data_IF_410343999885
#
_entry.id   IF_410343999885
#
_cell.length_a   1.000
_cell.length_b   1.000
_cell.length_c   1.000
_cell.angle_alpha   90.00
_cell.angle_beta   90.00
_cell.angle_gamma   90.00
#
_symmetry.space_group_name_H-M   'P 1'
#
loop_
_entity.id
_entity.type
_entity.pdbx_description
1 polymer ?
#
# COMPACT_ATOMS: atom_id res chain seq x y z
N UNK A 1 9.03 -2.39 -7.21
CA UNK A 1 9.84 -0.90 -6.17
C UNK A 1 9.24 -0.53 -5.04
N UNK A 2 9.78 0.33 -3.96
CA UNK A 2 9.64 0.19 -3.03
C UNK A 2 8.33 1.40 -2.55
N UNK A 3 7.42 1.67 -1.81
CA UNK A 3 6.43 2.42 -1.40
C UNK A 3 6.19 2.96 -0.02
N UNK A 4 6.00 3.41 0.39
CA UNK A 4 6.08 3.83 2.17
C UNK A 4 4.19 3.69 2.70
N UNK A 5 4.50 2.85 3.41
CA UNK A 5 3.25 2.33 4.06
C UNK A 5 3.35 2.20 5.68
N UNK A 6 4.62 2.81 6.00
CA UNK A 6 4.43 2.85 7.53
C UNK A 6 3.52 3.19 8.44
N UNK A 7 2.74 4.66 7.50
CA UNK A 7 1.57 5.50 8.67
C UNK A 7 0.36 4.50 8.86
N UNK A 8 0.21 3.19 7.97
CA UNK A 8 -0.74 2.64 8.33
C UNK A 8 -0.49 1.36 9.27
N UNK A 9 0.91 0.59 9.42
CA UNK A 9 1.65 -0.44 9.40
C UNK A 9 0.88 -0.96 10.91
N UNK A 10 0.74 0.08 11.91
CA UNK A 10 0.09 -0.11 13.37
C UNK A 10 -1.48 -0.27 13.84
N UNK A 11 -2.08 0.21 12.37
CA UNK A 11 -3.88 -0.39 13.01
C UNK A 11 -4.01 -1.45 13.20
N UNK A 12 -4.95 -0.99 14.50
CA UNK A 12 -5.51 -2.11 15.63
C UNK A 12 -6.58 -3.24 14.82
N UNK A 13 -6.44 -4.51 14.44
CA UNK A 13 -7.65 -5.31 13.84
C UNK A 13 -8.14 -5.68 15.69
N UNK A 14 -9.39 -5.65 15.19
CA UNK A 14 -10.03 -6.40 16.65
C UNK A 14 -11.07 -7.39 16.74
N UNK A 15 -11.22 -8.64 16.64
CA UNK A 15 -12.55 -9.21 16.92
C UNK A 15 -14.24 -8.39 17.40
N UNK A 16 -13.48 -7.13 18.15
CA UNK A 16 -14.62 -6.01 18.95
C UNK A 16 -15.84 -5.49 18.44
N UNK A 17 -14.85 -5.21 16.69
CA UNK A 17 -15.11 -4.11 15.92
C UNK A 17 -15.18 -5.30 14.10
N UNK A 18 -15.51 -6.34 14.59
CA UNK A 18 -15.77 -7.48 13.45
C UNK A 18 -14.50 -7.76 12.13
N UNK A 19 -13.57 -7.32 12.99
CA UNK A 19 -11.99 -7.54 11.67
C UNK A 19 -12.38 -5.98 11.47
N UNK A 20 -12.98 -4.44 11.81
CA UNK A 20 -13.01 -3.51 10.66
C UNK A 20 -11.72 -2.77 10.35
N UNK A 21 -11.55 -2.95 9.27
CA UNK A 21 -10.19 -2.12 8.92
C UNK A 21 -10.02 -0.40 8.73
N UNK A 22 -10.10 0.03 9.45
CA UNK A 22 -9.89 2.17 9.01
C UNK A 22 -9.10 2.59 7.32
N UNK A 23 -8.04 1.77 7.61
CA UNK A 23 -7.40 1.69 6.36
C UNK A 23 -8.00 1.53 5.02
N UNK A 24 -9.20 0.49 5.11
CA UNK A 24 -10.03 -0.64 3.97
C UNK A 24 -11.40 0.34 4.08
N UNK A 25 -11.95 1.09 4.60
CA UNK A 25 -13.09 2.01 4.76
C UNK A 25 -12.39 3.28 3.85
N UNK A 26 -10.93 3.70 4.30
CA UNK A 26 -10.64 4.60 3.63
C UNK A 26 -10.21 4.76 2.31
N UNK A 27 -9.86 3.30 2.14
CA UNK A 27 -9.46 3.17 0.90
C UNK A 27 -11.18 3.25 -0.64
N UNK A 28 -11.91 2.87 0.52
CA UNK A 28 -13.45 2.69 0.08
C UNK A 28 -13.77 3.93 -0.37
N UNK A 29 -13.65 4.86 0.68
CA UNK A 29 -13.60 6.48 0.17
C UNK A 29 -13.05 7.03 -0.44
N UNK A 30 -11.51 6.39 -0.67
CA UNK A 30 -10.58 7.15 -1.75
C UNK A 30 -11.45 6.60 -3.32
N UNK A 31 -11.63 6.07 -3.51
CA UNK A 31 -12.36 5.22 -4.54
C UNK A 31 -13.11 6.32 -5.62
N UNK A 32 -14.28 6.64 -4.87
CA UNK A 32 -15.08 8.10 -5.22
C UNK A 32 -14.38 9.33 -5.61
N UNK A 33 -12.98 9.29 -4.64
CA UNK A 33 -12.14 10.83 -4.91
C UNK A 33 -11.29 10.71 -6.21
N UNK A 34 -10.82 9.31 -6.54
CA UNK A 34 -9.94 9.21 -7.53
C UNK A 34 -11.13 9.16 -9.38
N UNK A 35 -11.87 8.07 -9.05
CA UNK A 35 -13.20 8.16 -9.88
C UNK A 35 -13.57 9.35 -10.14
N UNK A 36 -13.68 10.55 -9.42
CA UNK A 36 -13.98 11.89 -10.10
C UNK A 36 -12.45 12.51 -10.36
N UNK A 37 -11.10 12.42 -10.35
CA UNK A 37 -10.15 13.10 -10.57
C UNK A 37 -10.10 12.89 -11.80
N UNK A 38 -10.11 11.42 -12.29
CA UNK A 38 -9.78 10.39 -13.56
C UNK A 38 -10.95 11.14 -14.53
N UNK A 39 -12.16 11.42 -14.18
CA UNK A 39 -12.89 11.98 -15.10
C UNK A 39 -12.36 13.02 -15.35
N UNK A 40 -12.35 14.01 -14.51
CA UNK A 40 -11.82 15.34 -14.92
C UNK A 40 -10.27 15.66 -15.54
N UNK A 41 -9.60 14.45 -15.94
CA UNK A 41 -8.38 14.77 -16.35
C UNK A 41 -9.25 14.14 -17.71
N UNK A 42 -9.61 13.27 -18.01
CA UNK A 42 -10.54 12.62 -19.09
C UNK A 42 -11.39 13.82 -20.03
N UNK A 43 -12.34 14.59 -19.37
CA UNK A 43 -12.70 15.46 -19.66
C UNK A 43 -12.12 16.62 -20.43
N UNK A 44 -10.70 16.69 -19.72
CA UNK A 44 -9.71 17.78 -20.13
C UNK A 44 -9.13 17.35 -21.34
N UNK A 45 -9.55 16.02 -21.68
CA UNK A 45 -8.41 15.35 -22.86
C UNK A 45 -9.46 14.90 -24.45
N UNK A 46 -10.59 14.52 -23.75
CA UNK A 46 -12.06 14.20 -24.61
C UNK A 46 -13.15 15.80 -24.76
N UNK A 47 -13.41 15.67 -25.48
CA UNK A 47 -14.66 17.50 -25.37
C UNK A 47 -15.98 16.79 -25.36
N UNK A 48 -15.82 15.22 -25.57
CA UNK A 48 -17.02 15.00 -26.03
C UNK A 48 -17.51 13.82 -24.92
N UNK A 49 -16.48 13.46 -23.72
CA UNK A 49 -17.14 13.04 -22.21
C UNK A 49 -17.36 13.71 -21.42
N UNK A 50 -18.69 13.23 -21.03
CA UNK A 50 -19.52 13.53 -19.89
C UNK A 50 -19.54 12.71 -18.64
N UNK A 51 -18.86 12.59 -17.45
CA UNK A 51 -19.01 11.96 -16.68
C UNK A 51 -20.32 11.87 -15.41
N UNK A 52 -21.32 12.72 -16.16
CA UNK A 52 -22.15 12.77 -15.29
C UNK A 52 -23.69 12.32 -15.46
N UNK A 53 -23.57 11.61 -16.93
CA UNK A 53 -24.40 11.16 -17.66
C UNK A 53 -24.22 9.15 -17.72
N UNK A 54 -25.40 8.68 -17.57
CA UNK A 54 -25.11 6.89 -18.07
C UNK A 54 -24.82 6.83 -19.67
N UNK A 55 -24.42 6.25 -20.08
CA UNK A 55 -23.83 5.67 -21.43
C UNK A 55 -25.30 4.89 -21.80
N UNK A 56 -25.97 3.88 -20.94
CA UNK A 56 -26.66 3.13 -21.29
C UNK A 56 -28.42 3.81 -21.70
N UNK A 57 -28.15 4.49 -20.32
CA UNK A 57 -29.80 5.26 -20.02
C UNK A 57 -29.82 6.80 -20.72
N UNK A 58 -28.61 7.60 -21.10
CA UNK A 58 -28.74 9.14 -21.62
C UNK A 58 -28.88 9.84 -20.39
N UNK A 59 -29.45 9.58 -18.94
CA UNK A 59 -29.68 9.99 -17.48
C UNK A 59 -28.93 10.49 -17.18
N UNK A 60 -29.06 11.27 -15.72
CA UNK A 60 -28.05 11.75 -15.29
C UNK A 60 -27.56 10.42 -14.35
N UNK A 61 -25.95 9.93 -14.05
CA UNK A 61 -25.85 8.90 -13.73
C UNK A 61 -26.06 9.00 -12.63
N UNK A 62 -26.62 7.80 -11.94
CA UNK A 62 -27.04 7.49 -10.44
C UNK A 62 -25.98 6.64 -9.48
N UNK A 63 -25.13 7.86 -8.88
CA UNK A 63 -24.31 7.06 -8.27
C UNK A 63 -22.93 7.77 -7.55
N UNK A 64 -22.46 7.04 -6.76
CA UNK A 64 -20.96 8.56 -6.18
C UNK A 64 -19.71 8.22 -7.66
N UNK A 65 -19.71 7.29 -8.15
CA UNK A 65 -19.10 6.77 -9.27
C UNK A 65 -18.79 8.28 -10.86
N UNK A 66 -17.97 8.24 -11.39
CA UNK A 66 -18.18 8.93 -12.64
C UNK A 66 -18.18 7.93 -14.18
N UNK A 67 -19.08 7.75 -14.46
CA UNK A 67 -19.18 7.44 -15.94
C UNK A 67 -17.65 6.79 -16.49
N UNK A 68 -17.55 5.65 -16.84
CA UNK A 68 -16.06 5.21 -17.51
C UNK A 68 -15.39 4.81 -16.27
N UNK A 69 -15.19 5.25 -14.99
CA UNK A 69 -14.22 4.87 -14.03
C UNK A 69 -15.36 4.03 -12.43
N UNK A 70 -15.74 3.59 -12.55
CA UNK A 70 -16.33 2.89 -11.44
C UNK A 70 -15.86 2.12 -10.45
N UNK A 71 -16.26 1.42 -9.69
CA UNK A 71 -15.85 1.09 -8.73
C UNK A 71 -14.53 -0.04 -8.95
N UNK A 72 -15.51 -0.34 -10.46
CA UNK A 72 -14.70 -2.14 -10.20
C UNK A 72 -13.53 -2.00 -11.55
N UNK A 73 -13.28 -0.34 -12.00
CA UNK A 73 -11.95 0.35 -12.60
C UNK A 73 -11.00 0.18 -11.50
N UNK A 74 -9.75 -0.72 -12.72
CA UNK A 74 -8.60 -0.94 -12.14
C UNK A 74 -7.76 0.66 -12.00
N UNK A 75 -8.07 1.21 -12.95
CA UNK A 75 -7.44 2.48 -12.98
C UNK A 75 -8.01 3.38 -11.49
N UNK A 76 -8.93 3.05 -11.04
CA UNK A 76 -9.29 3.94 -9.54
C UNK A 76 -8.98 2.89 -8.44
N UNK A 77 -9.28 1.72 -8.64
CA UNK A 77 -9.05 1.12 -7.03
C UNK A 77 -7.07 0.69 -7.13
N UNK A 78 -6.49 0.55 -8.38
CA UNK A 78 -4.67 1.07 -7.86
C UNK A 78 -4.20 1.96 -7.45
N UNK A 79 -4.20 3.48 -8.07
CA UNK A 79 -4.20 4.77 -7.28
C UNK A 79 -4.94 4.33 -5.78
N UNK A 80 -6.32 4.46 -5.62
CA UNK A 80 -6.97 4.33 -4.39
C UNK A 80 -5.91 3.66 -2.72
N UNK A 81 -6.34 2.62 -3.56
CA UNK A 81 -5.26 1.49 -3.00
C UNK A 81 -4.10 2.30 -2.21
N UNK A 82 -3.30 2.26 -3.15
CA UNK A 82 -1.77 3.08 -3.21
C UNK A 82 -1.82 4.50 -1.97
N UNK A 83 -2.96 4.93 -2.23
CA UNK A 83 -3.35 6.28 -1.26
C UNK A 83 -3.85 5.63 0.39
N UNK A 84 -4.66 4.79 0.35
CA UNK A 84 -5.30 4.81 1.50
C UNK A 84 -4.34 3.75 1.96
N UNK A 85 -3.61 2.81 2.19
CA UNK A 85 -2.37 2.18 2.72
C UNK A 85 -1.03 2.84 3.27
N UNK A 86 -0.79 3.82 1.86
CA UNK A 86 0.17 5.00 2.34
C UNK A 86 0.12 6.11 3.32
N UNK A 87 -0.97 6.05 3.64
CA UNK A 87 -2.01 7.81 3.98
C UNK A 87 -1.41 9.11 3.57
N UNK A 88 -1.77 8.71 2.23
CA UNK A 88 -1.54 10.08 1.39
C UNK A 88 -2.44 10.64 0.80
N UNK A 89 -2.76 12.14 0.51
CA UNK A 89 -3.79 12.62 -0.04
C UNK A 89 -4.11 12.09 -1.27
N UNK A 90 -5.65 11.60 -1.52
CA UNK A 90 -6.09 10.69 -2.44
C UNK A 90 -6.48 12.12 -3.62
N UNK A 91 -6.61 13.20 -3.38
CA UNK A 91 -6.36 14.57 -4.49
C UNK A 91 -4.77 14.58 -5.02
N UNK A 92 -3.87 13.96 -4.41
CA UNK A 92 -2.43 14.46 -4.90
C UNK A 92 -1.97 13.07 -5.18
N UNK A 93 -2.08 12.22 -5.17
CA UNK A 93 -1.86 10.98 -5.77
C UNK A 93 -1.84 10.56 -6.98
N UNK A 94 -0.36 10.09 -7.83
CA UNK A 94 -0.37 9.85 -9.23
C UNK A 94 -1.83 9.18 -9.52
N UNK A 95 -2.25 8.84 -10.59
CA UNK A 95 -3.24 8.13 -11.15
C UNK A 95 -2.54 7.44 -12.44
N UNK A 96 -1.33 7.05 -12.42
CA UNK A 96 -0.50 6.60 -13.05
C UNK A 96 -0.54 5.05 -12.33
N UNK A 97 -0.91 3.90 -13.32
CA UNK A 97 -1.00 2.72 -12.65
C UNK A 97 0.34 2.28 -12.41
N UNK A 98 1.70 3.03 -13.12
CA UNK A 98 3.27 2.37 -12.62
C UNK A 98 3.42 3.76 -11.97
N UNK A 99 3.79 3.33 -10.48
CA UNK A 99 4.24 4.93 -10.03
C UNK A 99 5.62 4.67 -10.77
N UNK A 100 6.16 6.11 -11.12
CA UNK A 100 7.16 6.95 -10.89
C UNK A 100 8.66 6.34 -10.21
N UNK A 101 9.62 6.48 -11.11
CA UNK A 101 10.89 6.14 -9.83
C UNK A 101 10.88 7.15 -8.82
N UNK A 102 10.34 8.33 -8.98
CA UNK A 102 10.71 9.77 -8.37
C UNK A 102 9.62 9.19 -6.65
N UNK A 103 8.84 8.46 -6.48
CA UNK A 103 7.45 8.10 -6.70
C UNK A 103 8.09 6.88 -4.78
N UNK A 104 9.59 6.24 -5.21
CA UNK A 104 10.29 5.40 -4.61
C UNK A 104 10.76 5.93 -3.45
N UNK A 105 10.64 5.20 -2.16
CA UNK A 105 10.69 5.42 -0.45
C UNK A 105 11.88 4.97 -0.48
N UNK A 106 12.45 5.40 0.47
CA UNK A 106 14.29 4.82 1.52
C UNK A 106 13.84 3.95 2.37
N UNK A 107 14.18 2.30 2.53
CA UNK A 107 14.31 1.76 3.22
C UNK A 107 15.11 1.77 4.21
N UNK A 108 15.19 1.88 5.20
CA UNK A 108 16.50 2.39 6.30
C UNK A 108 16.48 1.10 7.16
N UNK A 109 17.58 1.19 7.88
CA UNK A 109 18.40 -0.09 8.65
C UNK A 109 18.94 0.98 9.46
N UNK A 110 18.35 1.00 10.88
CA UNK A 110 19.70 2.04 12.40
C UNK A 110 19.81 0.88 13.14
N UNK A 111 21.43 1.31 13.69
CA UNK A 111 21.44 0.64 14.70
C UNK A 111 22.32 1.22 15.98
N UNK A 112 22.14 1.82 16.79
CA UNK A 112 22.59 2.53 17.84
C UNK A 112 22.87 1.53 18.97
N UNK A 113 24.68 1.75 19.42
CA UNK A 113 25.15 1.33 20.55
C UNK A 113 26.05 1.72 21.63
N UNK A 114 25.38 2.75 21.47
CA UNK A 114 25.71 4.18 22.41
C UNK A 114 24.96 4.48 24.04
N UNK A 115 23.60 3.29 24.59
CA UNK A 115 23.56 2.94 25.61
C UNK A 115 24.71 2.28 26.56
N UNK A 116 25.74 1.75 25.72
CA UNK A 116 26.47 0.83 26.33
C UNK A 116 27.59 2.09 27.10
N UNK A 117 27.41 3.32 26.68
CA UNK A 117 28.33 4.86 27.26
C UNK A 117 27.83 5.08 28.39
N UNK A 118 26.17 4.59 28.47
CA UNK A 118 25.40 5.64 29.88
C UNK A 118 25.97 4.71 30.87
N UNK A 119 26.26 5.60 32.39
CA UNK A 119 26.69 5.18 33.62
C UNK A 119 25.89 4.19 34.31
N UNK A 120 24.67 4.55 34.41
CA UNK A 120 23.36 3.46 34.77
C UNK A 120 23.98 2.06 34.37
N UNK A 121 23.65 2.30 32.76
CA UNK A 121 23.68 0.88 31.89
C UNK A 121 25.26 0.09 32.21
N UNK A 122 25.61 0.76 31.84
CA UNK A 122 27.67 -0.18 32.46
C UNK A 122 27.89 -0.52 33.56
N UNK A 123 26.67 -0.03 34.45
CA UNK A 123 26.64 -1.28 35.23
C UNK A 123 26.27 -2.88 35.47
N UNK A 124 25.37 -2.82 34.57
CA UNK A 124 24.73 -4.25 34.80
C UNK A 124 25.22 -4.86 33.10
N UNK A 125 25.49 -4.30 32.10
CA UNK A 125 25.67 -4.79 30.77
C UNK A 125 26.98 -3.79 30.37
N UNK A 126 27.76 -4.92 29.74
CA UNK A 126 29.23 -4.68 29.08
C UNK A 126 28.87 -4.40 27.72
N UNK A 127 27.59 -4.75 26.82
CA UNK A 127 27.41 -3.69 25.81
C UNK A 127 25.66 -4.05 25.24
N UNK A 128 25.34 -3.02 24.79
CA UNK A 128 23.90 -3.04 24.42
C UNK A 128 23.65 -2.29 23.42
N UNK A 129 23.03 -2.83 22.17
CA UNK A 129 23.22 -2.84 20.62
C UNK A 129 21.60 -2.41 20.59
N UNK A 130 21.12 -1.93 19.98
CA UNK A 130 19.62 -1.41 19.94
C UNK A 130 19.49 -1.00 17.97
N UNK A 131 18.76 -2.25 17.41
CA UNK A 131 18.43 -2.36 15.73
C UNK A 131 17.28 -2.01 15.52
N UNK A 132 16.72 -1.55 14.54
CA UNK A 132 15.92 -1.86 14.00
C UNK A 132 15.61 -1.69 12.22
N UNK A 133 14.60 -1.99 11.43
CA UNK A 133 15.04 -2.14 10.47
C UNK A 133 13.74 -2.20 9.39
N UNK A 134 13.31 -1.20 8.50
CA UNK A 134 11.97 -1.24 7.52
C UNK A 134 12.19 -1.33 6.10
N UNK A 135 11.39 -2.50 5.41
CA UNK A 135 11.76 -2.59 4.28
C UNK A 135 10.21 -2.51 3.66
N UNK A 136 9.79 -1.75 2.39
CA UNK A 136 8.59 -2.30 2.04
C UNK A 136 9.01 -2.16 0.29
N UNK A 137 8.47 -3.11 -0.22
CA UNK A 137 8.16 -3.10 -1.67
C UNK A 137 6.87 -3.32 -2.31
N UNK A 138 6.60 -2.89 -3.60
CA UNK A 138 5.01 -2.64 -4.18
C UNK A 138 5.97 -3.52 -5.35
N UNK A 139 4.71 -4.78 -5.68
CA UNK A 139 5.33 -5.43 -6.73
C UNK A 139 3.83 -5.90 -7.42
N UNK A 140 3.90 -5.82 -9.25
CA UNK A 140 2.68 -5.85 -9.53
C UNK A 140 3.15 -7.34 -10.63
N UNK A 141 1.80 -8.44 -9.66
CA UNK A 141 2.08 -10.19 -10.01
C UNK A 141 2.48 -10.33 -11.46
N UNK A 142 1.62 -9.69 -12.64
CA UNK A 142 1.60 -9.99 -14.17
C UNK A 142 0.82 -8.99 -14.51
N UNK A 143 1.06 -8.69 -15.84
CA UNK A 143 0.22 -7.52 -16.94
C UNK A 143 0.62 -8.12 -18.16
N UNK A 144 -0.69 -7.89 -18.63
CA UNK A 144 -0.95 -8.26 -20.50
C UNK A 144 -1.34 -7.14 -21.11
N UNK A 145 -0.70 -6.91 -22.11
CA UNK A 145 -1.93 -5.60 -22.97
C UNK A 145 -3.29 -6.16 -23.33
N UNK A 146 -3.96 -5.14 -23.12
CA UNK A 146 -5.44 -5.68 -23.88
C UNK A 146 -5.60 -5.60 -25.08
N UNK A 147 -6.50 -6.81 -25.90
CA UNK A 147 -6.35 -6.54 -27.25
C UNK A 147 -7.61 -5.50 -27.63
N UNK A 148 -8.37 -5.67 -26.64
CA UNK A 148 -8.96 -4.79 -27.23
C UNK A 148 -9.07 -3.00 -26.77
N UNK A 149 -7.89 -2.31 -26.43
CA UNK A 149 -7.65 -1.46 -25.96
C UNK A 149 -7.06 -0.80 -27.92
N UNK A 150 -7.88 0.02 -27.83
CA UNK A 150 -7.60 1.09 -29.34
C UNK A 150 -7.68 1.71 -29.35
N UNK A 151 -6.74 3.12 -29.39
CA UNK A 151 -6.50 4.70 -29.72
C UNK A 151 -6.77 4.74 -30.83
N UNK A 152 -8.27 5.97 -30.50
CA UNK A 152 -8.39 6.57 -31.93
C UNK A 152 -7.74 7.70 -31.94
N UNK A 153 -7.42 8.29 -33.42
CA UNK A 153 -6.68 9.07 -33.98
C UNK A 153 -6.01 10.14 -32.83
N UNK A 154 -6.96 10.55 -31.83
CA UNK A 154 -6.44 11.16 -31.34
C UNK A 154 -5.73 11.25 -29.60
N UNK A 155 -5.75 9.55 -29.66
CA UNK A 155 -4.93 9.53 -28.75
C UNK A 155 -5.44 8.58 -27.52
N UNK A 156 -6.94 8.42 -27.75
CA UNK A 156 -7.74 8.36 -26.48
C UNK A 156 -8.30 6.90 -26.64
N UNK A 157 -8.47 5.81 -25.63
CA UNK A 157 -9.41 4.54 -25.99
C UNK A 157 -10.40 5.01 -25.77
N UNK A 158 -11.61 5.01 -26.09
CA UNK A 158 -13.08 5.25 -25.83
C UNK A 158 -14.05 4.00 -25.71
N UNK A 159 -13.12 2.50 -25.95
CA UNK A 159 -14.50 1.22 -25.62
C UNK A 159 -14.01 1.32 -24.32
N UNK A 160 -15.07 0.25 -24.08
CA UNK A 160 -15.57 0.21 -23.00
C UNK A 160 -15.73 -1.33 -22.40
N UNK A 161 -15.85 -1.49 -21.17
CA UNK A 161 -16.16 -3.32 -20.49
C UNK A 161 -17.71 -3.03 -20.45
N UNK A 162 -18.14 -4.40 -19.77
CA UNK A 162 -19.25 -4.36 -19.30
C UNK A 162 -19.78 -3.85 -18.35
N UNK A 163 -19.42 -3.37 -17.91
CA UNK A 163 -19.42 -2.32 -16.32
C UNK A 163 -19.28 -0.90 -16.97
N UNK A 164 -18.84 -1.04 -18.21
CA UNK A 164 -19.38 0.99 -18.69
C UNK A 164 -17.85 1.28 -18.16
N UNK A 165 -16.65 0.87 -17.93
CA UNK A 165 -15.80 1.26 -16.99
C UNK A 165 -14.45 1.55 -18.94
N UNK A 166 -13.82 2.53 -18.83
CA UNK A 166 -12.73 2.58 -19.52
C UNK A 166 -11.96 1.30 -19.52
N UNK A 167 -11.32 0.68 -20.88
CA UNK A 167 -10.46 -0.28 -20.39
C UNK A 167 -9.17 0.34 -20.99
N UNK A 168 -7.77 -0.36 -19.78
CA UNK A 168 -6.35 -0.04 -19.61
C UNK A 168 -6.08 -0.68 -20.57
N UNK A 169 -4.84 0.15 -21.09
CA UNK A 169 -4.04 -0.54 -21.90
C UNK A 169 -3.25 -1.79 -21.37
N UNK A 170 -2.82 -1.86 -20.34
CA UNK A 170 -2.61 -2.83 -19.33
C UNK A 170 -3.58 -3.25 -18.42
N UNK A 171 -3.75 -4.69 -18.57
CA UNK A 171 -4.52 -5.20 -17.48
C UNK A 171 -4.11 -5.87 -16.56
N UNK A 172 -3.95 -5.56 -15.38
CA UNK A 172 -3.11 -6.43 -14.07
C UNK A 172 -3.98 -6.91 -12.84
N UNK A 173 -3.74 -8.44 -12.92
CA UNK A 173 -4.45 -9.33 -12.29
C UNK A 173 -4.43 -8.85 -10.78
N UNK A 174 -3.15 -8.73 -10.43
CA UNK A 174 -2.66 -8.78 -8.44
C UNK A 174 -1.55 -7.51 -8.09
N UNK A 175 -1.95 -6.76 -7.61
CA UNK A 175 -1.11 -5.35 -7.16
C UNK A 175 -0.77 -6.13 -5.45
N UNK A 176 0.89 -6.31 -5.12
CA UNK A 176 1.05 -6.60 -3.53
C UNK A 176 1.87 -5.81 -3.34
N UNK A 177 1.57 -4.81 -1.86
CA UNK A 177 2.42 -4.46 -0.69
C UNK A 177 3.12 -5.50 -0.05
N UNK A 178 4.26 -5.50 -0.01
CA UNK A 178 5.15 -6.47 1.08
C UNK A 178 6.46 -5.48 2.15
N UNK A 179 5.78 -4.90 3.26
CA UNK A 179 6.28 -4.46 4.06
C UNK A 179 6.70 -5.13 5.54
N UNK A 180 7.90 -4.90 6.22
CA UNK A 180 8.38 -5.90 7.20
C UNK A 180 9.23 -4.79 8.19
N UNK A 181 9.00 -5.04 8.99
CA UNK A 181 9.62 -4.51 10.23
C UNK A 181 10.48 -5.89 11.05
N UNK A 182 11.53 -6.10 9.89
CA UNK A 182 12.82 -7.20 10.41
C UNK A 182 14.14 -6.53 10.95
N UNK A 183 14.18 -5.82 12.17
CA UNK A 183 13.41 -6.22 13.66
C UNK A 183 12.43 -4.72 13.54
N UNK A 184 11.55 -4.59 14.09
CA UNK A 184 10.03 -3.65 14.75
C UNK A 184 11.58 -3.08 15.60
N UNK A 185 11.73 -3.84 16.34
CA UNK A 185 13.02 -3.39 17.44
C UNK A 185 13.62 -4.22 17.93
N UNK A 186 14.88 -4.47 17.95
CA UNK A 186 15.93 -5.77 18.74
C UNK A 186 16.62 -4.71 19.30
N UNK A 187 17.14 -5.59 20.96
CA UNK A 187 17.85 -5.33 22.14
C UNK A 187 19.06 -6.77 22.27
N UNK A 188 19.94 -6.32 21.80
CA UNK A 188 20.71 -7.33 21.79
C UNK A 188 21.94 -7.04 22.81
N UNK A 189 21.72 -8.08 24.30
CA UNK A 189 22.52 -6.92 25.78
C UNK A 189 23.48 -7.95 25.72
N UNK A 190 24.74 -8.15 26.31
CA UNK A 190 25.60 -8.75 26.57
C UNK A 190 25.95 -8.36 27.89
N UNK A 191 25.79 -9.41 28.90
CA UNK A 191 26.13 -9.18 30.60
C UNK A 191 27.49 -9.30 31.12
N UNK A 192 27.81 -8.59 32.12
CA UNK A 192 29.03 -9.16 32.84
C UNK A 192 29.41 -10.31 32.78
N UNK A 193 28.52 -11.30 33.38
CA UNK A 193 28.24 -12.27 33.80
C UNK A 193 28.58 -13.38 32.12
N UNK A 194 28.69 -13.06 31.71
CA UNK A 194 28.84 -13.83 29.99
C UNK A 194 27.39 -14.39 29.43
N UNK A 195 26.31 -13.80 30.21
CA UNK A 195 25.28 -13.77 29.67
C UNK A 195 25.20 -13.06 28.43
N UNK A 196 23.99 -13.46 27.07
CA UNK A 196 24.07 -12.51 26.19
C UNK A 196 22.36 -12.62 25.90
N UNK A 197 21.79 -12.10 26.36
CA UNK A 197 20.34 -12.04 25.32
C UNK A 197 19.75 -11.01 24.19
N UNK A 198 18.45 -11.92 24.04
CA UNK A 198 18.31 -10.74 22.50
C UNK A 198 16.92 -10.87 23.03
N UNK A 199 16.13 -9.87 22.32
CA UNK A 199 14.77 -9.69 22.34
C UNK A 199 14.90 -9.22 21.22
N UNK A 200 14.09 -9.57 20.24
CA UNK A 200 13.55 -9.22 18.84
C UNK A 200 11.95 -8.96 18.70
N UNK A 201 11.45 -7.77 18.52
CA UNK A 201 9.55 -8.06 17.85
C UNK A 201 10.34 -8.02 16.42
N UNK A 202 9.43 -8.73 15.62
CA UNK A 202 9.28 -8.38 14.47
C UNK A 202 7.32 -8.30 13.61
N UNK A 203 7.43 -7.48 12.66
CA UNK A 203 5.89 -7.39 12.51
C UNK A 203 6.37 -7.47 10.85
N UNK A 204 5.21 -8.00 10.18
CA UNK A 204 4.99 -7.75 8.44
C UNK A 204 3.86 -8.36 8.16
N UNK A 205 3.62 -7.08 7.15
CA UNK A 205 2.23 -6.97 6.36
C UNK A 205 2.43 -7.39 4.99
N UNK A 206 1.60 -8.48 4.38
CA UNK A 206 1.23 -8.23 3.21
C UNK A 206 -0.25 -7.99 2.68
N UNK A 207 -0.02 -7.25 1.90
CA UNK A 207 -1.43 -6.50 1.18
C UNK A 207 -1.68 -7.11 0.03
N UNK A 208 -2.89 -7.28 -0.55
CA UNK A 208 -2.57 -7.75 -1.96
C UNK A 208 -4.48 -7.39 -2.53
N UNK A 209 -3.96 -6.64 -3.74
CA UNK A 209 -5.49 -6.02 -4.39
C UNK A 209 -5.19 -7.11 -5.63
N UNK A 210 -6.27 -7.61 -5.58
CA UNK A 210 -6.99 -8.44 -6.71
C UNK A 210 -7.91 -7.96 -7.80
N UNK A 211 -7.33 -7.29 -8.76
CA UNK A 211 -8.53 -6.77 -9.86
C UNK A 211 -9.28 -7.50 -10.83
N UNK A 212 -9.28 -9.14 -10.72
CA UNK A 212 -10.12 -9.78 -11.22
C UNK A 212 -11.48 -10.10 -10.71
N UNK A 213 -11.08 -9.99 -9.35
CA UNK A 213 -12.45 -10.31 -8.52
C UNK A 213 -12.46 -8.87 -7.46
N UNK A 214 -11.57 -7.85 -7.34
CA UNK A 214 -11.92 -6.43 -7.04
C UNK A 214 -12.18 -6.93 -4.97
N UNK A 215 -11.00 -7.46 -4.95
CA UNK A 215 -10.65 -7.91 -3.56
C UNK A 215 -9.52 -8.00 -3.19
N UNK A 216 -9.42 -6.94 -1.48
CA UNK A 216 -8.33 -7.28 -0.72
C UNK A 216 -8.30 -7.98 0.39
N UNK A 217 -7.24 -8.16 0.27
CA UNK A 217 -6.14 -9.64 1.50
C UNK A 217 -4.95 -8.66 1.71
N UNK A 218 -5.17 -9.00 3.42
CA UNK A 218 -4.15 -8.31 4.22
C UNK A 218 -3.87 -9.76 4.94
N UNK A 219 -2.54 -9.70 4.98
CA UNK A 219 -1.97 -10.56 6.05
C UNK A 219 -1.29 -10.28 6.81
N UNK A 220 -1.27 -9.99 8.70
CA UNK A 220 -0.83 -9.80 9.29
C UNK A 220 0.08 -10.62 10.01
N UNK A 221 1.94 -11.00 9.87
CA UNK A 221 2.72 -11.26 11.52
C UNK A 221 3.20 -10.68 11.93
N UNK A 222 3.05 -10.71 13.66
CA UNK A 222 3.66 -10.41 14.52
C UNK A 222 4.39 -11.31 15.33
N UNK A 223 5.95 -11.23 15.78
CA UNK A 223 6.60 -11.81 15.94
C UNK A 223 7.53 -11.80 17.47
N UNK A 224 7.35 -12.65 18.11
CA UNK A 224 8.34 -12.14 19.57
C UNK A 224 9.06 -13.13 19.67
N UNK A 225 10.50 -12.86 19.63
CA UNK A 225 11.65 -13.80 19.47
C UNK A 225 12.45 -13.04 20.84
N UNK A 226 12.70 -14.19 22.31
CA UNK A 226 13.41 -14.03 22.99
C UNK A 226 14.71 -15.40 22.73
N UNK A 227 15.79 -14.76 23.07
CA UNK A 227 17.03 -15.81 22.84
C UNK A 227 17.90 -15.31 24.47
N UNK A 228 18.52 -16.15 24.67
CA UNK A 228 19.73 -16.29 25.75
C UNK A 228 20.20 -17.31 25.42
N UNK A 229 21.62 -16.76 25.45
CA UNK A 229 23.25 -17.56 25.12
C UNK A 229 23.86 -17.36 26.67
N UNK A 230 24.85 -18.83 27.06
CA UNK A 230 25.42 -18.21 28.19
C UNK A 230 26.78 -19.06 28.05
N UNK A 231 27.95 -18.36 28.08
CA UNK A 231 29.27 -19.24 28.05
C UNK A 231 29.82 -19.00 28.92
N UNK A 232 30.35 -20.45 29.86
CA UNK A 232 30.63 -21.05 30.67
C UNK A 232 32.13 -21.23 30.78
#
# INVERSE_FOLDING_TARGET
>A
MTYFTWGTAFEKISSADDYASENFERFRDYTMVISRRLADRRRRSDPTYNPDIDPETGLPGEGEYKNGYGLTSQEVLVPAFLAAYAKRDPENITLRTFPSILSIMPNWKVRFDGLSRIGFIKKYLRAININHAYRSTFDIGSYTTNLYFSEDDDGLSRIRDIQYNYIPEHEINVISINEQFNPLINFDMTWKNSLTTKVELKRARTLSLSLTNNQVTELLSNEIVFGALITW
#
